data_IF_380552258637
#
_entry.id   IF_380552258637
#
_cell.length_a   1.000
_cell.length_b   1.000
_cell.length_c   1.000
_cell.angle_alpha   90.00
_cell.angle_beta   90.00
_cell.angle_gamma   90.00
#
_symmetry.space_group_name_H-M   'P 1'
#
loop_
_entity.id
_entity.type
_entity.pdbx_description
1 polymer ?
#
# COMPACT_ATOMS: atom_id res chain seq x y z
N UNK A 1 6.74 -6.64 29.03
CA UNK A 1 7.37 -6.99 27.97
C UNK A 1 6.50 -5.72 26.85
N UNK A 2 7.35 -5.20 25.63
CA UNK A 2 7.18 -4.49 24.65
C UNK A 2 6.12 -4.95 23.66
N UNK A 3 4.71 -4.96 23.67
CA UNK A 3 3.91 -5.71 22.79
C UNK A 3 3.58 -4.57 21.47
N UNK A 4 3.77 -3.29 21.74
CA UNK A 4 3.54 -2.56 20.64
C UNK A 4 4.45 -1.72 20.02
N UNK A 5 4.66 -1.65 18.62
CA UNK A 5 5.26 -0.13 18.10
C UNK A 5 4.23 0.86 17.58
N UNK A 6 4.52 2.07 18.21
CA UNK A 6 3.79 3.07 18.39
C UNK A 6 4.44 3.73 17.16
N UNK A 7 3.80 4.50 15.59
CA UNK A 7 4.33 5.04 14.44
C UNK A 7 3.99 6.37 14.90
N UNK A 8 5.08 7.29 14.92
CA UNK A 8 4.39 9.36 15.00
C UNK A 8 4.80 9.68 13.71
N UNK A 9 3.66 9.84 12.86
CA UNK A 9 3.98 10.02 11.73
C UNK A 9 3.83 11.65 11.51
N UNK A 10 3.87 12.41 12.51
CA UNK A 10 4.46 13.87 12.56
C UNK A 10 5.76 13.69 12.54
N UNK A 11 6.07 13.41 13.73
CA UNK A 11 7.79 13.35 14.35
C UNK A 11 8.40 12.70 13.37
N UNK A 12 8.02 11.83 12.65
CA UNK A 12 9.21 10.46 11.81
C UNK A 12 9.39 9.39 12.91
N UNK A 13 8.99 9.36 13.85
CA UNK A 13 9.97 8.45 15.40
C UNK A 13 8.76 6.99 15.51
N UNK A 14 9.79 6.40 15.83
CA UNK A 14 9.22 4.84 16.26
C UNK A 14 9.53 4.81 18.13
N UNK A 15 8.34 4.38 18.32
CA UNK A 15 8.63 4.23 20.11
C UNK A 15 7.91 2.96 20.17
N UNK A 16 8.82 2.23 21.89
CA UNK A 16 8.21 1.27 22.22
C UNK A 16 7.21 1.18 23.25
N UNK A 17 5.89 0.55 23.39
CA UNK A 17 4.98 0.86 24.39
C UNK A 17 4.39 -0.62 24.97
N UNK A 18 4.89 -0.33 26.74
CA UNK A 18 4.71 -1.47 27.63
C UNK A 18 3.32 -1.94 27.68
N UNK A 19 2.58 -3.04 27.32
CA UNK A 19 1.21 -2.87 27.64
C UNK A 19 0.71 -2.99 28.59
N UNK A 20 1.75 -3.87 30.03
CA UNK A 20 1.58 -3.63 31.39
C UNK A 20 1.38 -2.23 32.42
N UNK A 21 2.74 -1.32 31.92
CA UNK A 21 2.86 -0.36 31.99
C UNK A 21 2.61 1.18 31.60
N UNK A 22 2.50 1.03 30.11
CA UNK A 22 1.82 2.15 29.16
C UNK A 22 3.05 2.63 29.14
N UNK A 23 4.76 2.38 29.41
CA UNK A 23 5.74 3.40 29.72
C UNK A 23 6.15 3.61 27.86
N UNK A 24 6.36 4.20 27.30
CA UNK A 24 7.03 4.38 26.20
C UNK A 24 8.97 4.11 26.55
N UNK A 25 9.99 3.65 25.70
CA UNK A 25 11.03 4.20 25.46
C UNK A 25 11.31 5.30 25.23
N UNK A 26 12.50 5.69 24.67
CA UNK A 26 13.57 6.47 23.98
C UNK A 26 13.07 6.28 22.50
N UNK A 27 12.39 7.38 21.90
CA UNK A 27 11.76 7.74 20.47
C UNK A 27 12.98 7.23 19.20
N UNK A 28 13.21 6.57 18.71
CA UNK A 28 14.08 6.54 17.54
C UNK A 28 13.78 7.21 15.96
N UNK A 29 14.14 8.17 16.24
CA UNK A 29 14.28 9.11 14.58
C UNK A 29 14.14 8.72 13.71
N UNK A 30 13.30 8.65 12.51
CA UNK A 30 14.04 8.14 11.21
C UNK A 30 13.40 8.91 10.41
N UNK A 31 14.61 8.69 9.43
CA UNK A 31 14.69 10.09 8.15
C UNK A 31 13.74 9.75 7.28
N UNK A 32 13.33 10.79 6.59
CA UNK A 32 12.29 10.93 5.70
C UNK A 32 11.56 9.46 4.63
N UNK A 33 12.81 8.91 3.86
CA UNK A 33 13.09 7.93 3.19
C UNK A 33 13.03 6.43 4.41
N UNK A 34 13.37 6.62 5.39
CA UNK A 34 13.34 5.21 6.44
C UNK A 34 11.73 5.03 7.09
N UNK A 35 11.12 6.10 7.10
CA UNK A 35 9.84 6.55 7.51
C UNK A 35 9.27 6.10 6.55
N UNK A 36 9.26 6.33 5.06
CA UNK A 36 8.58 5.83 4.27
C UNK A 36 8.32 3.88 3.96
N UNK A 37 9.45 3.90 3.58
CA UNK A 37 9.87 2.11 3.74
C UNK A 37 9.14 1.63 4.45
N UNK A 38 9.49 2.46 5.88
CA UNK A 38 9.00 1.23 6.86
C UNK A 38 7.46 1.11 6.89
N UNK A 39 6.59 2.37 6.68
CA UNK A 39 5.28 2.23 6.22
C UNK A 39 4.78 1.74 5.09
N UNK A 40 5.87 1.53 4.58
CA UNK A 40 5.24 0.45 2.97
C UNK A 40 5.31 -1.15 3.19
N UNK A 41 6.64 -1.20 4.12
CA UNK A 41 6.56 -2.32 5.01
C UNK A 41 5.82 -3.17 6.09
N UNK A 42 5.11 -2.01 6.44
CA UNK A 42 3.78 -2.27 7.54
C UNK A 42 2.37 -2.26 6.37
N UNK A 43 2.28 -1.58 5.76
CA UNK A 43 1.08 -2.18 4.69
C UNK A 43 1.26 -3.39 4.22
N UNK A 44 2.43 -3.72 3.80
CA UNK A 44 2.28 -4.97 2.74
C UNK A 44 3.31 -5.89 3.37
N UNK A 45 2.89 -6.15 4.68
CA UNK A 45 3.65 -7.08 6.07
C UNK A 45 3.42 -8.79 5.21
N UNK A 46 4.54 -9.07 5.33
CA UNK A 46 4.71 -10.49 4.62
C UNK A 46 4.51 -10.90 3.23
N UNK A 47 4.29 -9.67 2.54
CA UNK A 47 4.74 -9.35 1.13
C UNK A 47 5.62 -9.03 0.03
N UNK A 48 6.30 -9.51 -0.56
CA UNK A 48 7.60 -9.27 -1.65
C UNK A 48 7.14 -7.71 -2.70
N UNK A 49 7.64 -6.81 -1.94
CA UNK A 49 7.86 -5.45 -2.56
C UNK A 49 8.62 -5.44 -3.58
N UNK A 50 8.87 -4.50 -4.20
CA UNK A 50 9.70 -4.77 -5.69
C UNK A 50 10.59 -3.68 -5.19
N UNK A 51 12.12 -3.79 -6.16
CA UNK A 51 12.49 -2.86 -5.68
C UNK A 51 12.12 -1.27 -6.55
N UNK A 52 11.64 -1.01 -7.14
CA UNK A 52 11.59 0.49 -7.98
C UNK A 52 10.04 0.71 -6.95
N UNK A 53 9.68 -0.26 -7.02
CA UNK A 53 8.09 0.19 -5.83
C UNK A 53 8.91 1.12 -4.53
N UNK A 54 9.48 0.21 -4.08
CA UNK A 54 10.55 1.28 -2.75
C UNK A 54 10.90 2.32 -3.14
N UNK A 55 11.38 2.35 -4.09
CA UNK A 55 12.28 3.74 -4.41
C UNK A 55 11.23 4.54 -4.36
N UNK A 56 10.24 4.39 -5.24
CA UNK A 56 9.06 5.42 -5.49
C UNK A 56 8.42 6.08 -4.26
N UNK A 57 8.36 5.00 -3.20
CA UNK A 57 7.62 4.65 -1.70
C UNK A 57 8.72 5.75 -1.15
N UNK A 58 9.77 5.09 -1.25
CA UNK A 58 10.72 5.73 -0.26
C UNK A 58 11.57 7.49 -0.47
N UNK A 59 11.51 7.91 -2.07
CA UNK A 59 11.53 9.08 -2.30
C UNK A 59 10.48 9.52 -3.24
N UNK A 60 9.63 9.88 -2.92
CA UNK A 60 8.61 10.68 -3.73
C UNK A 60 8.97 11.61 -4.77
N UNK A 61 8.63 11.60 -6.39
CA UNK A 61 9.35 12.74 -7.20
C UNK A 61 10.87 12.91 -6.96
N UNK A 62 11.41 11.55 -6.31
CA UNK A 62 13.13 11.77 -6.42
C UNK A 62 13.73 10.85 -7.05
N UNK A 63 14.37 10.95 -8.16
CA UNK A 63 15.03 9.94 -9.25
C UNK A 63 16.53 9.50 -8.01
N UNK A 64 16.16 8.26 -7.60
CA UNK A 64 17.49 7.68 -6.49
C UNK A 64 17.78 6.06 -7.42
N UNK A 65 18.87 5.93 -7.37
CA UNK A 65 19.18 4.65 -7.50
C UNK A 65 19.20 3.66 -6.88
N UNK A 66 19.47 2.03 -6.96
CA UNK A 66 19.31 0.69 -5.89
C UNK A 66 20.12 0.83 -4.57
N UNK A 67 21.61 1.35 -4.81
CA UNK A 67 22.62 1.70 -3.41
C UNK A 67 21.68 3.30 -2.47
N UNK A 68 20.76 3.76 -2.87
CA UNK A 68 20.29 4.96 -2.25
C UNK A 68 19.32 3.79 -1.62
N UNK A 69 18.47 2.68 -1.86
CA UNK A 69 17.61 1.91 -1.41
C UNK A 69 18.37 1.06 -0.41
N UNK A 70 19.54 0.47 -0.64
CA UNK A 70 19.96 -0.33 0.04
C UNK A 70 21.08 0.36 1.45
N UNK A 71 21.46 1.25 1.10
CA UNK A 71 21.98 2.26 2.59
C UNK A 71 20.35 2.71 3.50
N UNK A 72 19.55 3.36 3.00
CA UNK A 72 17.84 3.13 3.37
C UNK A 72 17.51 1.64 4.50
N UNK A 73 17.24 0.99 3.61
CA UNK A 73 17.63 -0.54 4.36
C UNK A 73 17.97 -1.31 5.43
N UNK A 74 19.73 -0.80 5.11
CA UNK A 74 20.88 -1.04 5.86
C UNK A 74 20.44 -0.11 7.77
N UNK A 75 20.03 1.24 7.19
CA UNK A 75 19.94 1.88 8.51
C UNK A 75 18.61 1.77 9.17
N UNK A 76 17.08 1.48 8.47
CA UNK A 76 15.99 1.04 9.00
C UNK A 76 16.67 -0.46 9.52
N UNK A 77 16.82 -1.57 9.40
CA UNK A 77 16.96 -2.95 9.57
C UNK A 77 18.03 -2.47 11.16
N UNK A 78 19.20 -2.03 11.18
CA UNK A 78 19.67 -1.13 12.58
C UNK A 78 19.00 -0.69 13.41
N UNK A 79 18.25 0.16 13.18
CA UNK A 79 17.29 0.63 13.55
C UNK A 79 15.86 0.05 14.63
N UNK A 80 15.49 -1.14 13.43
CA UNK A 80 14.29 -2.35 14.34
C UNK A 80 14.96 -3.52 14.74
N UNK A 81 16.35 -3.72 14.67
CA UNK A 81 17.42 -4.57 15.30
C UNK A 81 17.33 -4.27 16.77
N UNK A 82 17.19 -3.14 16.73
CA UNK A 82 17.96 -2.46 18.52
C UNK A 82 16.48 -2.43 18.99
N UNK A 83 15.52 -2.55 18.52
CA UNK A 83 14.06 -3.02 19.36
C UNK A 83 13.85 -4.69 19.89
N UNK A 84 14.74 -5.36 19.23
CA UNK A 84 14.71 -6.58 19.59
C UNK A 84 13.51 -7.26 19.76
N UNK A 85 12.60 -6.71 18.68
CA UNK A 85 11.01 -7.25 18.40
C UNK A 85 10.98 -8.03 17.33
N UNK A 86 11.75 -8.61 16.47
CA UNK A 86 11.52 -9.68 15.52
C UNK A 86 11.36 -9.37 14.52
N UNK A 87 12.01 -7.86 14.33
CA UNK A 87 11.61 -7.34 13.04
C UNK A 87 12.48 -7.42 12.25
N UNK A 88 11.95 -8.27 10.77
CA UNK A 88 13.28 -8.92 10.14
C UNK A 88 12.58 -8.31 8.55
N UNK A 89 14.06 -7.34 7.79
CA UNK A 89 13.67 -7.17 6.34
C UNK A 89 14.66 -8.11 5.76
N UNK A 90 14.21 -8.82 4.59
CA UNK A 90 14.73 -9.88 3.63
C UNK A 90 14.62 -9.80 2.49
N UNK A 91 16.05 -9.69 1.93
CA UNK A 91 16.24 -9.39 0.20
C UNK A 91 16.22 -10.69 -0.33
N UNK A 92 15.27 -10.55 -1.51
CA UNK A 92 15.00 -11.48 -2.56
C UNK A 92 15.62 -11.38 -3.98
N UNK A 93 16.45 -11.83 -4.15
CA UNK A 93 17.47 -11.14 -5.49
C UNK A 93 16.59 -11.38 -6.66
N UNK A 94 16.62 -10.81 -7.05
CA UNK A 94 15.61 -10.91 -8.54
C UNK A 94 13.66 -10.18 -8.23
N UNK A 95 13.40 -10.32 -7.00
CA UNK A 95 12.07 -9.92 -6.35
C UNK A 95 12.06 -8.31 -5.77
N UNK A 96 13.04 -8.43 -4.94
CA UNK A 96 12.98 -7.19 -3.93
C UNK A 96 13.16 -7.58 -2.28
N UNK A 97 12.00 -7.38 -1.48
CA UNK A 97 12.24 -7.20 -0.29
C UNK A 97 11.21 -7.11 0.39
N UNK A 98 11.05 -7.98 1.43
CA UNK A 98 9.98 -8.69 2.22
C UNK A 98 10.05 -8.47 3.37
N UNK A 99 9.05 -7.57 4.67
CA UNK A 99 9.11 -7.40 6.04
C UNK A 99 8.11 -8.48 7.25
N UNK A 100 8.80 -9.61 7.77
CA UNK A 100 8.48 -10.13 8.82
C UNK A 100 8.46 -9.57 9.95
N UNK A 101 7.64 -9.88 10.47
CA UNK A 101 6.84 -9.64 11.77
C UNK A 101 7.30 -10.69 13.06
N UNK A 102 8.08 -11.42 13.11
CA UNK A 102 8.35 -13.13 13.70
C UNK A 102 7.30 -12.75 15.33
N UNK A 103 7.15 -12.21 16.27
CA UNK A 103 6.50 -11.77 17.42
C UNK A 103 5.25 -11.03 17.07
N UNK A 104 4.85 -11.02 16.16
CA UNK A 104 3.35 -10.68 16.05
C UNK A 104 3.04 -9.04 16.33
N UNK A 105 4.04 -8.38 16.81
CA UNK A 105 3.65 -6.46 17.16
C UNK A 105 2.74 -6.23 17.24
N UNK A 106 1.83 -5.64 17.95
CA UNK A 106 0.73 -4.62 17.35
C UNK A 106 1.59 -3.31 16.67
N UNK A 107 1.49 -3.03 15.24
CA UNK A 107 1.91 -1.91 15.01
C UNK A 107 0.79 -0.81 14.95
N UNK A 108 0.88 0.47 15.40
CA UNK A 108 -0.15 1.21 15.53
C UNK A 108 0.23 2.77 15.04
N UNK A 109 -0.27 3.30 14.40
CA UNK A 109 -0.30 4.62 13.93
C UNK A 109 -0.72 5.51 14.54
N UNK A 110 0.39 6.63 15.40
CA UNK A 110 -0.53 7.85 15.74
C UNK A 110 -0.86 8.43 14.58
N UNK A 111 -2.44 8.60 14.44
CA UNK A 111 -2.94 9.63 12.88
C UNK A 111 -3.36 10.69 14.08
N UNK A 112 -2.83 11.73 14.04
CA UNK A 112 -3.34 12.72 13.87
C UNK A 112 -4.36 13.15 12.88
N UNK A 113 -5.42 12.42 12.54
CA UNK A 113 -6.95 13.07 11.79
C UNK A 113 -7.30 11.85 11.90
N UNK A 114 -8.22 11.71 12.50
CA UNK A 114 -9.66 10.87 12.45
C UNK A 114 -10.29 10.98 11.07
N UNK A 115 -10.58 9.99 10.35
CA UNK A 115 -11.85 10.02 9.79
C UNK A 115 -13.13 10.89 9.44
N UNK A 116 -13.49 11.42 8.54
CA UNK A 116 -14.76 12.31 8.17
C UNK A 116 -15.18 12.66 6.98
N UNK A 117 -16.00 11.37 6.27
CA UNK A 117 -17.16 11.37 6.12
C UNK A 117 -17.25 12.46 4.51
N UNK A 118 -17.00 12.24 3.30
CA UNK A 118 -17.86 13.14 2.22
C UNK A 118 -19.46 12.97 3.11
N UNK A 119 -19.93 14.02 2.96
CA UNK A 119 -20.52 14.44 1.70
C UNK A 119 -21.22 15.86 0.89
N UNK A 120 -21.06 15.99 -0.77
CA UNK A 120 -21.70 16.45 -1.33
C UNK A 120 -22.13 17.93 -1.30
N UNK A 121 -21.37 18.62 -2.03
CA UNK A 121 -22.17 20.22 -2.28
C UNK A 121 -21.72 20.25 -4.11
N UNK A 122 -23.05 20.62 -4.75
CA UNK A 122 -22.99 20.51 -5.86
C UNK A 122 -23.04 22.35 -6.50
N UNK A 123 -22.69 22.53 -7.62
CA UNK A 123 -22.74 23.15 -8.45
C UNK A 123 -22.34 24.91 -7.52
N UNK A 124 -21.85 25.60 -8.70
CA UNK A 124 -22.39 26.65 -9.74
C UNK A 124 -21.42 27.51 -9.72
N UNK A 125 -21.41 27.68 -11.73
CA UNK A 125 -21.08 28.41 -12.54
C UNK A 125 -20.67 30.11 -12.11
N UNK A 126 -20.54 30.31 -12.51
CA UNK A 126 -19.99 32.00 -13.58
C UNK A 126 -18.56 31.83 -14.10
N UNK A 127 -18.38 32.36 -15.34
CA UNK A 127 -17.42 32.49 -15.85
C UNK A 127 -17.44 34.05 -16.50
N UNK A 128 -16.44 35.08 -16.58
CA UNK A 128 -16.21 36.51 -17.46
C UNK A 128 -16.94 37.42 -17.42
N UNK A 129 -16.55 38.06 -18.24
CA UNK A 129 -15.40 38.65 -18.79
C UNK A 129 -15.51 40.38 -17.75
N UNK A 130 -14.50 41.51 -17.97
CA UNK A 130 -14.72 42.49 -18.71
C UNK A 130 -13.04 42.72 -18.30
N UNK A 131 -12.85 43.32 -19.34
CA UNK A 131 -11.60 44.40 -20.43
C UNK A 131 -10.77 45.87 -19.36
N UNK A 132 -9.68 46.07 -19.91
CA UNK A 132 -8.96 47.17 -20.02
C UNK A 132 -8.76 48.35 -18.66
N UNK A 133 -7.45 48.31 -18.93
CA UNK A 133 -6.60 49.72 -19.34
C UNK A 133 -4.84 49.28 -19.48
N UNK A 134 -4.21 49.73 -19.75
CA UNK A 134 -3.51 50.01 -20.87
C UNK A 134 -2.20 50.97 -20.49
N UNK A 135 -1.36 51.08 -20.01
CA UNK A 135 -0.12 52.18 -20.27
C UNK A 135 1.46 51.45 -19.85
N UNK A 136 2.05 51.38 -20.89
CA UNK A 136 3.11 52.21 -21.48
C UNK A 136 4.99 52.26 -20.18
N UNK A 137 5.45 51.38 -19.99
CA UNK A 137 7.07 51.59 -20.70
C UNK A 137 7.88 50.64 -20.30
N UNK A 138 8.90 50.46 -21.42
CA UNK A 138 10.11 49.09 -21.62
C UNK A 138 10.34 48.12 -20.73
N UNK A 139 11.14 47.18 -22.43
CA UNK A 139 11.93 46.55 -22.46
C UNK A 139 12.61 45.07 -21.26
N UNK A 140 12.64 44.50 -22.33
CA UNK A 140 12.87 42.89 -22.46
C UNK A 140 14.09 42.10 -21.01
N UNK A 141 14.12 40.92 -21.14
CA UNK A 141 13.25 39.27 -21.33
C UNK A 141 14.00 38.88 -19.81
N UNK A 142 13.01 38.71 -18.82
CA UNK A 142 13.16 37.63 -18.31
C UNK A 142 11.82 36.54 -17.81
N UNK A 143 11.76 35.37 -19.08
CA UNK A 143 10.47 34.88 -18.92
C UNK A 143 10.14 33.76 -17.61
N UNK A 144 10.04 34.28 -16.62
CA UNK A 144 8.85 33.67 -16.43
C UNK A 144 8.77 32.04 -16.00
N UNK A 145 8.97 31.55 -15.29
CA UNK A 145 7.88 30.64 -14.16
C UNK A 145 7.30 29.22 -14.91
N UNK A 146 7.99 28.21 -14.08
CA UNK A 146 6.92 27.69 -13.64
C UNK A 146 5.97 26.82 -14.31
N UNK A 147 6.01 25.49 -14.93
CA UNK A 147 5.56 24.41 -15.45
C UNK A 147 5.07 23.55 -14.18
N UNK A 148 4.16 24.51 -13.29
CA UNK A 148 3.69 23.18 -12.81
C UNK A 148 2.88 22.06 -13.56
N UNK A 149 3.90 20.71 -13.63
CA UNK A 149 3.09 19.72 -14.17
C UNK A 149 2.15 19.06 -12.69
N UNK A 150 1.69 19.64 -13.08
CA UNK A 150 0.27 18.83 -12.07
C UNK A 150 0.15 17.60 -12.58
N UNK A 151 0.82 16.13 -11.98
CA UNK A 151 1.12 15.08 -11.31
C UNK A 151 -0.42 14.26 -11.05
N UNK A 152 -1.46 14.26 -11.64
CA UNK A 152 -2.62 13.72 -10.87
C UNK A 152 -2.03 12.47 -10.16
N UNK A 153 -1.76 12.72 -8.85
CA UNK A 153 -1.93 11.52 -7.80
C UNK A 153 -3.04 10.86 -7.54
N UNK A 154 -3.33 10.26 -8.49
CA UNK A 154 -4.71 9.22 -8.74
C UNK A 154 -4.23 8.02 -8.22
N UNK A 155 -5.15 8.02 -7.09
CA UNK A 155 -4.51 6.21 -5.89
C UNK A 155 -4.88 4.91 -6.32
N UNK A 156 -3.57 4.69 -6.19
CA UNK A 156 -3.32 3.35 -6.53
C UNK A 156 -3.55 2.65 -5.40
N UNK A 157 -3.90 3.45 -4.22
CA UNK A 157 -4.28 2.75 -3.08
C UNK A 157 -5.87 2.03 -3.00
N UNK A 158 -6.14 1.72 -3.80
CA UNK A 158 -7.12 0.49 -3.17
C UNK A 158 -7.70 -0.73 -3.74
N UNK A 159 -6.71 -1.60 -4.31
CA UNK A 159 -7.29 -2.76 -5.40
C UNK A 159 -6.72 -3.83 -5.22
N UNK A 160 -6.04 -3.71 -4.44
CA UNK A 160 -5.11 -5.20 -4.18
C UNK A 160 -5.49 -5.69 -2.75
N UNK A 161 -6.65 -5.49 -2.12
CA UNK A 161 -7.27 -5.63 -0.54
C UNK A 161 -8.35 -7.05 -0.93
N UNK A 162 -7.95 -7.92 -1.57
CA UNK A 162 -8.94 -8.91 -1.05
C UNK A 162 -8.53 -10.57 -1.63
N UNK A 163 -8.44 -11.32 -0.84
CA UNK A 163 -7.98 -13.04 -1.50
C UNK A 163 -8.97 -13.57 -1.87
N UNK A 164 -9.22 -12.91 -3.44
CA UNK A 164 -10.50 -14.11 -4.06
C UNK A 164 -10.35 -15.37 -3.98
N UNK A 165 -9.08 -16.08 -3.04
CA UNK A 165 -9.18 -17.33 -3.05
C UNK A 165 -10.08 -18.34 -2.77
N UNK A 166 -11.27 -17.61 -1.83
CA UNK A 166 -12.58 -18.90 -1.74
C UNK A 166 -13.31 -18.57 -2.62
N UNK A 167 -13.92 -17.74 -3.20
CA UNK A 167 -15.10 -17.59 -4.05
C UNK A 167 -15.00 -18.01 -5.15
N UNK A 168 -13.50 -18.16 -5.74
CA UNK A 168 -13.62 -18.90 -6.92
C UNK A 168 -13.34 -20.50 -6.79
N UNK A 169 -13.28 -21.06 -5.72
CA UNK A 169 -13.00 -22.63 -4.88
C UNK A 169 -14.34 -22.50 -4.78
N UNK A 170 -15.61 -21.69 -4.49
CA UNK A 170 -16.50 -22.37 -4.16
C UNK A 170 -17.40 -22.28 -5.67
N UNK A 171 -17.05 -21.57 -6.79
CA UNK A 171 -17.70 -21.61 -7.87
C UNK A 171 -17.15 -22.72 -8.68
N UNK A 172 -16.10 -23.04 -8.86
CA UNK A 172 -15.29 -23.92 -9.33
C UNK A 172 -15.78 -25.60 -8.70
N UNK A 173 -16.32 -25.44 -7.41
CA UNK A 173 -16.83 -26.76 -6.57
C UNK A 173 -18.41 -26.55 -6.84
N UNK A 174 -18.96 -25.91 -6.94
CA UNK A 174 -20.43 -25.52 -7.56
C UNK A 174 -20.34 -26.21 -8.72
N UNK A 175 -19.48 -25.33 -9.57
CA UNK A 175 -19.90 -26.20 -11.09
C UNK A 175 -19.77 -27.54 -11.18
N UNK A 176 -18.41 -28.10 -10.34
CA UNK A 176 -18.23 -29.61 -10.63
C UNK A 176 -19.00 -30.22 -9.83
N UNK A 177 -20.00 -30.14 -9.30
CA UNK A 177 -20.92 -30.66 -8.83
C UNK A 177 -22.26 -30.94 -9.25
N UNK A 178 -22.72 -29.58 -10.05
CA UNK A 178 -23.50 -29.54 -10.50
C UNK A 178 -23.23 -30.25 -11.67
N UNK A 179 -22.07 -30.18 -12.30
CA UNK A 179 -22.14 -30.94 -13.87
C UNK A 179 -21.89 -32.24 -13.58
N UNK A 180 -21.43 -33.01 -12.21
CA UNK A 180 -21.63 -34.34 -12.04
C UNK A 180 -22.97 -34.30 -11.49
N UNK A 181 -23.85 -33.88 -10.93
CA UNK A 181 -25.23 -34.57 -10.90
C UNK A 181 -26.09 -34.68 -11.96
N UNK A 182 -25.26 -33.72 -12.85
CA UNK A 182 -26.36 -33.30 -14.79
C UNK A 182 -26.05 -34.74 -15.50
N UNK A 183 -25.29 -34.95 -15.44
CA UNK A 183 -23.95 -35.95 -16.08
C UNK A 183 -24.44 -37.61 -15.39
N UNK A 184 -24.67 -37.49 -13.91
CA UNK A 184 -25.02 -39.05 -13.53
C UNK A 184 -26.59 -39.11 -14.10
N UNK A 185 -27.74 -37.77 -13.99
CA UNK A 185 -29.12 -38.22 -14.25
C UNK A 185 -28.66 -38.30 -16.13
N UNK A 186 -27.93 -37.95 -16.83
CA UNK A 186 -27.99 -38.23 -18.25
C UNK A 186 -27.41 -39.61 -18.16
N UNK A 187 -26.85 -40.06 -17.91
CA UNK A 187 -26.63 -41.66 -18.29
C UNK A 187 -27.51 -42.49 -17.25
N UNK A 188 -28.30 -42.65 -16.32
CA UNK A 188 -29.66 -43.19 -15.68
C UNK A 188 -30.45 -43.56 -17.54
N UNK A 189 -30.49 -42.53 -18.56
CA UNK A 189 -31.16 -42.88 -19.74
C UNK A 189 -30.42 -43.82 -20.60
N UNK A 190 -29.49 -44.28 -20.30
CA UNK A 190 -28.67 -44.90 -21.54
C UNK A 190 -28.58 -46.12 -21.41
N UNK A 191 -28.89 -46.62 -20.42
CA UNK A 191 -28.93 -48.16 -19.90
C UNK A 191 -30.26 -48.86 -20.47
N UNK A 192 -31.07 -48.10 -20.50
CA UNK A 192 -32.50 -48.63 -21.39
C UNK A 192 -32.82 -48.75 -23.15
N UNK A 193 -31.91 -48.43 -23.77
CA UNK A 193 -31.77 -48.21 -25.36
C UNK A 193 -30.85 -48.94 -25.81
N UNK A 194 -30.36 -50.67 -25.07
CA UNK A 194 -29.56 -52.01 -25.78
C UNK A 194 -30.21 -53.21 -25.53
N UNK A 195 -32.22 -52.49 -25.64
CA UNK A 195 -32.45 -54.09 -25.70
C UNK A 195 -33.92 -53.89 -26.20
N UNK A 196 -33.88 -54.80 -27.31
CA UNK A 196 -35.03 -54.92 -28.17
C UNK A 196 -35.21 -54.57 -29.83
N UNK A 197 -35.00 -55.28 -30.53
CA UNK A 197 -35.32 -54.91 -31.73
C UNK A 197 -34.65 -55.58 -33.05
N UNK A 198 -34.69 -57.03 -33.68
CA UNK A 198 -34.23 -57.54 -34.49
C UNK A 198 -33.51 -58.91 -34.75
#
# INVERSE_FOLDING_TARGET
MYERLSIDTVRRTITLVDSESGKENQPLELNRSEYNLLLAFCDSHGEVIDKQALIELGWPGRVVGDNSLAVAIMKLRKKLDSLELGFEINNLPGEGYVFINAKNVGIEHENGASDASNPEVEETVIAEPVVENLADIKEEPNHSESRHVEIQHTGIKKLIRKPIFWEVSLGIIVGIVTFYFVYREAFECFDCFGGVGG
#
